data_IF_859901229407
#
_entry.id   IF_859901229407
#
_cell.length_a   1.000
_cell.length_b   1.000
_cell.length_c   1.000
_cell.angle_alpha   90.00
_cell.angle_beta   90.00
_cell.angle_gamma   90.00
#
_symmetry.space_group_name_H-M   'P 1'
#
loop_
_entity.id
_entity.type
_entity.pdbx_description
1 polymer ?
#
# COMPACT_ATOMS: atom_id res chain seq x y z
N UNK A 1 29.41 3.81 -0.19
CA UNK A 1 29.01 2.95 0.81
C UNK A 1 27.65 2.90 0.73
N UNK A 2 26.94 1.92 0.77
CA UNK A 2 25.25 1.56 0.83
C UNK A 2 24.70 1.81 1.95
N UNK A 3 24.60 3.14 2.27
CA UNK A 3 23.68 3.91 3.85
C UNK A 3 22.70 2.45 4.12
N UNK A 4 22.52 1.53 4.91
CA UNK A 4 22.03 0.73 5.37
C UNK A 4 20.39 1.48 6.05
N UNK A 5 19.39 0.62 6.39
CA UNK A 5 18.77 1.09 7.30
C UNK A 5 18.56 0.73 8.43
N UNK A 6 17.87 1.95 9.07
CA UNK A 6 18.49 2.56 10.32
C UNK A 6 18.13 1.35 11.57
N UNK A 7 18.75 0.98 12.89
CA UNK A 7 18.24 0.02 13.51
C UNK A 7 17.33 0.66 14.75
N UNK A 8 17.11 1.58 14.53
CA UNK A 8 16.42 2.72 15.92
C UNK A 8 14.97 2.34 15.15
N UNK A 9 13.98 1.78 14.68
CA UNK A 9 13.18 2.13 13.56
C UNK A 9 11.97 0.96 15.03
N UNK A 10 12.36 0.49 15.30
CA UNK A 10 11.27 -0.07 16.68
C UNK A 10 10.83 1.11 17.58
N UNK A 11 11.51 2.16 17.68
CA UNK A 11 11.41 3.28 18.83
C UNK A 11 10.10 4.11 18.26
N UNK A 12 9.01 4.69 19.09
CA UNK A 12 7.77 4.69 18.23
C UNK A 12 8.21 6.67 18.09
N UNK A 13 7.83 6.93 16.60
CA UNK A 13 8.30 8.03 15.73
C UNK A 13 6.67 8.60 15.21
N UNK A 14 6.57 9.51 15.00
CA UNK A 14 4.98 9.75 13.89
C UNK A 14 5.39 9.44 12.56
N UNK A 15 4.13 8.52 12.14
CA UNK A 15 4.59 7.61 11.17
C UNK A 15 4.32 9.10 9.56
N UNK A 16 5.30 8.61 8.21
CA UNK A 16 4.61 9.36 7.18
C UNK A 16 3.20 8.84 6.90
N UNK A 17 2.62 9.93 6.94
CA UNK A 17 1.20 9.35 5.75
C UNK A 17 1.52 8.89 4.28
N UNK A 18 0.90 7.61 4.44
CA UNK A 18 1.77 6.55 3.86
C UNK A 18 0.55 6.92 2.04
N UNK A 19 -0.87 7.51 2.19
CA UNK A 19 -1.42 8.38 1.07
C UNK A 19 -0.34 9.49 0.39
N UNK A 20 -0.39 10.34 1.18
CA UNK A 20 1.08 11.73 0.63
C UNK A 20 2.43 11.01 0.32
N UNK A 21 2.94 10.33 1.04
CA UNK A 21 4.07 9.61 0.72
C UNK A 21 3.60 8.66 -0.80
N UNK A 22 2.72 8.13 -0.82
CA UNK A 22 2.51 7.14 -2.18
C UNK A 22 2.30 8.55 -3.30
N UNK A 23 0.93 9.56 -3.07
CA UNK A 23 0.98 10.32 -4.11
C UNK A 23 2.16 11.17 -4.20
N UNK A 24 3.66 11.98 -3.32
CA UNK A 24 4.65 12.05 -3.68
C UNK A 24 5.42 11.14 -4.66
N UNK A 25 5.28 10.18 -4.12
CA UNK A 25 6.01 8.92 -4.96
C UNK A 25 5.59 8.95 -6.54
N UNK A 26 4.73 8.99 -6.67
CA UNK A 26 4.05 9.04 -7.88
C UNK A 26 4.30 10.17 -8.98
N UNK A 27 4.57 11.44 -8.60
CA UNK A 27 5.15 12.38 -9.18
C UNK A 27 6.07 11.98 -9.59
N UNK A 28 6.95 10.78 -9.44
CA UNK A 28 8.24 10.13 -10.61
C UNK A 28 7.51 10.07 -12.13
N UNK A 29 6.20 10.03 -12.53
CA UNK A 29 5.71 10.16 -13.58
C UNK A 29 5.69 11.01 -14.10
N UNK A 30 6.01 11.15 -15.83
CA UNK A 30 5.66 12.52 -16.19
C UNK A 30 3.63 13.07 -16.33
N UNK A 31 2.75 12.08 -16.20
CA UNK A 31 1.40 12.46 -15.79
C UNK A 31 0.61 11.43 -15.39
N UNK A 32 -0.70 11.58 -15.05
CA UNK A 32 -1.34 9.92 -14.67
C UNK A 32 -1.98 9.74 -15.15
N UNK A 33 -1.73 10.35 -16.73
CA UNK A 33 -2.69 9.98 -18.26
C UNK A 33 -1.94 8.89 -18.99
N UNK A 34 -0.96 8.85 -18.61
CA UNK A 34 -0.21 7.59 -19.29
C UNK A 34 -0.67 6.38 -19.01
N UNK A 35 -0.50 5.57 -20.14
CA UNK A 35 -1.34 4.00 -19.99
C UNK A 35 -0.33 3.43 -19.22
N UNK A 36 0.97 3.31 -18.86
CA UNK A 36 1.70 2.80 -17.76
C UNK A 36 1.25 3.41 -16.41
N UNK A 37 0.81 4.50 -16.35
CA UNK A 37 0.59 4.79 -14.96
C UNK A 37 -0.31 3.97 -13.81
N UNK A 38 -1.35 3.14 -14.44
CA UNK A 38 -1.82 2.62 -13.41
C UNK A 38 -1.07 0.70 -13.32
N UNK A 39 -0.52 0.97 -14.25
CA UNK A 39 0.86 -0.39 -14.30
C UNK A 39 1.84 -0.43 -13.28
N UNK A 40 2.36 0.98 -13.05
CA UNK A 40 3.16 1.93 -11.97
C UNK A 40 2.41 1.66 -10.84
N UNK A 41 1.29 1.83 -10.43
CA UNK A 41 0.70 2.09 -9.09
C UNK A 41 0.30 0.62 -8.63
N UNK A 42 0.07 -0.16 -9.03
CA UNK A 42 -0.40 -1.68 -8.51
C UNK A 42 0.62 -1.81 -8.12
N UNK A 43 2.13 -2.52 -9.28
CA UNK A 43 2.95 -3.08 -8.21
C UNK A 43 4.19 -1.96 -7.09
N UNK A 44 3.26 -0.78 -7.21
CA UNK A 44 3.87 0.07 -5.96
C UNK A 44 3.44 -0.04 -4.64
N UNK A 45 1.63 -0.40 -5.14
CA UNK A 45 0.23 -1.02 -3.71
C UNK A 45 1.13 -2.02 -2.84
N UNK A 46 1.42 -3.01 -4.16
CA UNK A 46 1.83 -4.85 -3.79
C UNK A 46 2.89 -4.36 -3.11
N UNK A 47 4.25 -3.74 -3.58
CA UNK A 47 5.29 -3.35 -2.67
C UNK A 47 5.51 -3.03 -0.99
N UNK A 48 4.36 -2.34 -1.29
CA UNK A 48 3.76 -1.50 0.23
C UNK A 48 3.29 -2.74 0.95
N UNK A 49 2.43 -2.83 0.72
CA UNK A 49 1.20 -3.81 1.46
C UNK A 49 1.35 -5.18 1.35
N UNK A 50 2.07 -5.74 2.02
CA UNK A 50 1.63 -7.22 1.87
C UNK A 50 0.60 -8.05 2.03
N UNK A 51 -0.11 -8.77 2.21
CA UNK A 51 -1.36 -9.76 2.60
C UNK A 51 -0.79 -10.60 3.82
N UNK A 52 -1.32 -10.94 4.99
CA UNK A 52 -0.90 -11.25 5.82
C UNK A 52 -1.54 -12.99 6.00
N UNK A 53 -0.70 -13.68 6.13
CA UNK A 53 -1.04 -14.82 5.83
C UNK A 53 -2.09 -15.32 6.35
N UNK A 54 -3.15 -16.67 5.51
CA UNK A 54 -4.36 -17.33 5.46
C UNK A 54 -5.17 -16.21 5.59
N UNK A 55 -5.19 -14.90 4.65
CA UNK A 55 -6.25 -13.83 4.93
C UNK A 55 -6.63 -14.41 3.66
N UNK A 56 -6.14 -15.10 2.39
CA UNK A 56 -6.66 -15.48 1.16
C UNK A 56 -7.32 -16.57 1.36
N UNK A 57 -7.71 -17.64 2.16
CA UNK A 57 -8.15 -18.19 2.30
C UNK A 57 -9.44 -17.89 3.07
N UNK A 58 -9.48 -17.11 4.10
CA UNK A 58 -9.96 -16.76 4.83
C UNK A 58 -11.39 -16.23 4.34
N UNK A 59 -10.58 -14.79 3.12
CA UNK A 59 -11.83 -14.55 2.68
C UNK A 59 -12.67 -15.53 1.42
N UNK A 60 -11.36 -16.38 1.01
CA UNK A 60 -12.25 -17.14 -0.30
C UNK A 60 -12.88 -18.33 0.45
N UNK A 61 -13.13 -18.88 2.04
CA UNK A 61 -13.76 -19.36 2.50
C UNK A 61 -15.09 -18.73 2.28
N UNK A 62 -15.26 -17.74 2.63
CA UNK A 62 -16.55 -16.43 2.85
C UNK A 62 -17.50 -16.52 1.18
N UNK A 63 -16.14 -16.49 0.56
CA UNK A 63 -16.96 -16.60 -1.04
C UNK A 63 -17.75 -17.77 -1.46
N UNK A 64 -17.00 -18.85 -0.93
CA UNK A 64 -17.51 -20.13 -0.90
C UNK A 64 -19.15 -20.17 -0.46
N UNK A 65 -18.64 -19.75 0.87
CA UNK A 65 -20.14 -19.64 1.97
C UNK A 65 -21.17 -18.76 0.94
N UNK A 66 -20.95 -17.65 0.63
CA UNK A 66 -22.22 -17.15 -0.61
C UNK A 66 -22.69 -18.16 -1.90
N UNK A 67 -22.11 -18.95 -1.88
CA UNK A 67 -21.97 -20.06 -3.10
C UNK A 67 -21.36 -19.75 -4.06
N UNK A 68 -20.08 -19.09 -4.28
CA UNK A 68 -19.16 -18.83 -5.13
C UNK A 68 -18.54 -20.39 -5.73
N UNK A 69 -18.11 -20.53 -6.95
CA UNK A 69 -17.01 -21.54 -7.43
C UNK A 69 -15.70 -21.27 -7.17
N UNK A 70 -14.67 -21.58 -7.31
CA UNK A 70 -13.57 -21.78 -6.96
C UNK A 70 -13.17 -21.02 -8.46
N UNK A 71 -13.37 -21.05 -9.82
CA UNK A 71 -13.69 -20.48 -11.45
C UNK A 71 -14.12 -19.06 -10.82
N UNK A 72 -15.30 -18.53 -10.33
CA UNK A 72 -15.76 -16.98 -10.23
C UNK A 72 -14.55 -16.39 -9.60
N UNK A 73 -13.91 -17.05 -7.87
CA UNK A 73 -13.82 -16.97 -6.96
C UNK A 73 -11.97 -16.49 -7.91
N UNK A 74 -11.66 -17.30 -9.00
CA UNK A 74 -10.01 -16.06 -9.54
C UNK A 74 -10.06 -14.86 -10.29
N UNK A 75 -11.50 -14.72 -10.98
CA UNK A 75 -12.11 -13.64 -11.18
C UNK A 75 -12.28 -12.52 -10.11
N UNK A 76 -12.33 -12.76 -8.67
CA UNK A 76 -12.95 -11.58 -7.94
C UNK A 76 -11.77 -10.51 -8.22
N UNK A 77 -12.28 -9.12 -7.79
CA UNK A 77 -11.49 -8.08 -8.48
C UNK A 77 -10.55 -7.86 -7.41
N UNK A 78 -9.36 -7.37 -7.73
CA UNK A 78 -8.48 -7.14 -6.82
C UNK A 78 -9.21 -6.01 -5.64
N UNK A 79 -9.81 -5.07 -5.54
CA UNK A 79 -10.76 -3.93 -4.77
C UNK A 79 -11.22 -5.10 -3.58
N UNK A 80 -11.71 -6.10 -3.99
CA UNK A 80 -12.65 -6.91 -2.63
C UNK A 80 -11.33 -7.36 -2.00
N UNK A 81 -10.51 -8.27 -2.59
CA UNK A 81 -9.27 -9.03 -1.71
C UNK A 81 -8.37 -7.40 -0.66
N UNK A 82 -8.86 -6.51 -1.62
CA UNK A 82 -8.06 -5.04 -0.72
C UNK A 82 -9.32 -4.55 0.25
N UNK A 83 -9.95 -5.06 0.13
CA UNK A 83 -11.56 -4.66 1.49
C UNK A 83 -11.49 -5.57 2.17
N UNK A 84 -11.76 -6.89 2.17
CA UNK A 84 -11.69 -7.82 3.35
C UNK A 84 -10.45 -8.46 3.67
N UNK A 85 -9.04 -8.48 3.20
CA UNK A 85 -8.15 -8.95 3.51
C UNK A 85 -7.43 -8.02 4.51
N UNK A 86 -6.69 -8.46 5.60
CA UNK A 86 -5.56 -7.52 6.19
C UNK A 86 -4.06 -7.67 5.44
N UNK A 87 -3.25 -6.30 5.73
CA UNK A 87 -2.26 -6.45 4.81
C UNK A 87 -0.97 -5.94 6.29
N UNK A 88 0.21 -5.93 5.67
CA UNK A 88 1.18 -5.33 6.75
C UNK A 88 2.51 -4.54 5.93
N UNK A 89 2.79 -3.62 6.06
CA UNK A 89 3.95 -3.09 5.49
C UNK A 89 5.01 -3.71 6.25
N UNK A 90 5.95 -4.74 5.45
CA UNK A 90 7.05 -4.85 6.06
C UNK A 90 7.91 -4.37 6.65
N UNK A 91 9.16 -4.74 6.98
CA UNK A 91 10.40 -4.33 7.00
C UNK A 91 11.57 -2.88 6.24
N UNK A 92 11.55 -2.20 6.64
CA UNK A 92 12.20 -1.54 6.13
C UNK A 92 13.16 -1.88 4.70
N UNK A 93 13.83 -2.89 5.00
CA UNK A 93 15.27 -3.44 3.93
C UNK A 93 14.24 -4.00 3.44
N UNK A 94 13.37 -4.96 3.31
CA UNK A 94 12.61 -5.71 3.00
C UNK A 94 11.37 -4.96 1.90
N UNK A 95 10.64 -3.42 2.19
CA UNK A 95 10.11 -2.76 1.60
C UNK A 95 10.80 -1.93 0.59
N UNK A 96 12.45 -1.35 1.37
CA UNK A 96 13.35 -0.89 0.04
C UNK A 96 13.40 -1.83 -1.12
N UNK A 97 14.15 -2.92 -0.57
CA UNK A 97 13.94 -3.82 -2.17
C UNK A 97 13.43 -4.14 -2.60
N UNK A 98 11.86 -4.49 -2.38
CA UNK A 98 10.73 -4.14 -3.27
C UNK A 98 10.79 -3.32 -4.09
N UNK A 99 10.56 -1.47 -3.85
CA UNK A 99 10.25 -0.81 -3.94
C UNK A 99 11.72 -0.02 -5.17
N UNK A 100 12.42 -0.89 -4.78
CA UNK A 100 13.89 -1.00 -5.61
C UNK A 100 13.92 -1.92 -7.06
N UNK A 101 13.30 -2.91 -6.69
CA UNK A 101 13.16 -3.09 -7.95
C UNK A 101 12.13 -2.82 -9.00
N UNK A 102 10.40 -2.16 -8.35
CA UNK A 102 10.05 -1.56 -8.93
C UNK A 102 10.30 -0.25 -10.11
N UNK A 103 10.95 0.31 -9.26
CA UNK A 103 11.62 2.13 -9.80
C UNK A 103 12.60 1.45 -10.64
N UNK A 104 13.27 0.20 -10.60
CA UNK A 104 14.30 0.19 -11.68
C UNK A 104 13.83 -0.24 -13.10
N UNK A 105 12.49 -1.02 -12.86
CA UNK A 105 12.13 -1.35 -14.06
C UNK A 105 11.58 -0.40 -14.70
N UNK A 106 10.80 0.35 -14.23
CA UNK A 106 9.79 1.54 -14.78
C UNK A 106 10.65 2.67 -15.29
N UNK A 107 12.06 2.63 -15.10
CA UNK A 107 12.89 3.62 -14.95
C UNK A 107 13.85 3.72 -17.05
N UNK A 108 13.39 2.52 -16.99
CA UNK A 108 13.83 2.33 -18.32
C UNK A 108 13.15 2.16 -19.15
N UNK A 109 11.88 2.20 -18.97
CA UNK A 109 10.63 1.99 -19.93
C UNK A 109 10.11 3.85 -20.61
N UNK A 110 9.96 3.65 -21.91
CA UNK A 110 9.40 4.62 -22.45
C UNK A 110 8.15 4.92 -22.42
N UNK A 111 7.49 6.05 -22.46
CA UNK A 111 5.87 5.94 -22.62
C UNK A 111 6.00 5.65 -24.41
N UNK A 112 4.48 4.55 -24.17
CA UNK A 112 4.16 3.84 -25.54
C UNK A 112 3.25 4.62 -26.32
N UNK A 113 2.54 5.64 -25.66
CA UNK A 113 1.46 6.53 -25.99
C UNK A 113 1.85 7.86 -26.58
N UNK A 114 3.54 8.52 -26.13
CA UNK A 114 4.31 9.40 -26.58
C UNK A 114 4.28 9.57 -28.20
N UNK A 115 4.31 10.45 -29.31
CA UNK A 115 4.05 10.32 -30.25
C UNK A 115 5.81 10.47 -30.44
N UNK A 116 6.87 10.44 -29.82
CA UNK A 116 8.08 10.63 -29.74
C UNK A 116 8.70 10.04 -28.49
N UNK A 117 9.74 9.30 -28.70
CA UNK A 117 10.31 8.21 -27.45
C UNK A 117 10.96 9.43 -26.16
N UNK A 118 9.66 9.07 -25.05
CA UNK A 118 9.82 10.03 -24.32
C UNK A 118 9.86 8.98 -22.76
N UNK A 119 10.86 8.93 -21.83
CA UNK A 119 10.88 8.52 -20.69
C UNK A 119 9.53 8.38 -20.15
N UNK A 120 9.25 7.48 -19.84
CA UNK A 120 8.06 7.19 -18.05
C UNK A 120 8.19 8.32 -17.13
N UNK A 121 9.30 8.46 -17.01
CA UNK A 121 9.28 9.13 -15.10
C UNK A 121 10.23 10.63 -15.91
N UNK A 122 9.85 11.42 -15.19
CA UNK A 122 10.04 12.75 -15.30
C UNK A 122 11.38 13.06 -14.79
N UNK A 123 12.57 13.91 -15.55
CA UNK A 123 13.58 14.79 -15.06
C UNK A 123 13.69 14.29 -13.52
N UNK A 124 12.57 14.88 -12.85
CA UNK A 124 12.87 14.89 -10.77
C UNK A 124 12.73 13.35 -10.45
N UNK A 125 12.57 12.39 -11.47
CA UNK A 125 12.11 11.31 -10.83
C UNK A 125 13.46 11.00 -9.75
N UNK A 126 15.02 10.62 -10.47
CA UNK A 126 15.90 10.56 -9.06
C UNK A 126 15.82 10.84 -8.11
N UNK A 127 15.42 12.62 -7.69
CA UNK A 127 15.34 13.02 -6.96
C UNK A 127 14.17 12.79 -5.68
N UNK A 128 13.48 12.63 -6.16
CA UNK A 128 12.20 11.80 -5.79
C UNK A 128 12.16 10.77 -4.67
N UNK A 129 12.81 10.09 -5.89
CA UNK A 129 12.97 8.76 -5.68
C UNK A 129 13.68 8.34 -4.18
N UNK A 130 14.89 9.27 -4.18
CA UNK A 130 15.97 9.22 -3.21
C UNK A 130 15.47 9.57 -2.19
N UNK A 131 14.55 10.92 -2.05
CA UNK A 131 13.90 11.60 -0.88
C UNK A 131 13.08 10.21 -0.24
N UNK A 132 12.29 9.60 -1.39
CA UNK A 132 10.86 8.50 -0.79
C UNK A 132 11.49 7.47 0.06
N UNK A 133 13.13 7.00 -0.47
CA UNK A 133 13.81 5.81 0.04
C UNK A 133 14.48 6.50 1.65
N UNK A 134 14.65 7.63 1.14
CA UNK A 134 15.16 7.97 2.78
C UNK A 134 14.42 8.06 4.05
N UNK A 135 12.98 8.27 3.75
CA UNK A 135 11.92 7.74 4.75
C UNK A 135 11.68 6.37 4.90
N UNK A 136 11.73 5.53 4.24
CA UNK A 136 11.41 4.05 3.87
C UNK A 136 12.46 3.14 5.06
N UNK A 137 13.80 3.95 4.56
CA UNK A 137 15.21 3.01 5.30
C UNK A 137 15.12 3.43 7.09
N UNK A 138 14.30 4.77 7.55
CA UNK A 138 14.75 5.01 8.70
C UNK A 138 12.93 4.78 9.30
N UNK A 139 12.05 3.51 8.35
CA UNK A 139 10.97 2.99 8.97
C UNK A 139 9.91 3.75 9.24
N UNK A 140 9.94 5.31 8.67
CA UNK A 140 8.64 5.85 8.37
C UNK A 140 7.24 5.38 8.17
N UNK A 141 7.00 4.28 7.24
CA UNK A 141 6.23 3.46 6.77
C UNK A 141 5.43 1.91 6.99
N UNK A 142 7.27 1.36 7.66
CA UNK A 142 6.96 0.25 8.24
C UNK A 142 5.96 -0.44 9.39
N UNK A 143 5.58 -0.88 9.38
CA UNK A 143 4.53 -1.37 10.45
C UNK A 143 5.86 -1.99 11.56
N UNK A 144 4.81 -1.26 12.95
CA UNK A 144 5.85 -1.83 14.10
C UNK A 144 6.01 -3.26 14.45
N UNK A 145 6.99 -3.54 14.82
CA UNK A 145 6.98 -5.17 15.03
C UNK A 145 5.63 -5.57 16.10
N UNK A 146 4.87 -6.88 15.93
CA UNK A 146 3.98 -6.91 16.92
C UNK A 146 2.95 -5.67 17.53
N UNK A 147 2.49 -5.15 16.38
CA UNK A 147 1.48 -4.39 16.93
C UNK A 147 0.12 -4.27 15.23
N UNK A 148 -0.71 -5.12 15.76
CA UNK A 148 -1.85 -4.73 15.06
C UNK A 148 -2.26 -3.95 14.58
N UNK A 149 -2.48 -3.69 13.52
CA UNK A 149 -2.60 -2.01 12.45
C UNK A 149 -4.29 -2.56 12.10
N UNK A 150 -4.74 -3.61 12.51
CA UNK A 150 -6.13 -3.68 12.37
C UNK A 150 -7.25 -4.08 14.02
N UNK A 151 -8.55 -3.45 13.47
CA UNK A 151 -9.26 -3.56 14.80
C UNK A 151 -10.91 -4.07 14.01
N UNK A 152 -11.54 -4.95 14.84
CA UNK A 152 -12.28 -5.60 14.42
C UNK A 152 -13.65 -4.32 14.20
N UNK A 153 -14.43 -4.38 12.50
CA UNK A 153 -15.54 -3.24 12.76
C UNK A 153 -16.75 -4.04 12.91
N UNK A 154 -17.13 -5.25 12.22
CA UNK A 154 -18.13 -6.06 12.20
C UNK A 154 -17.83 -7.23 11.83
N UNK A 155 -19.00 -8.11 12.08
CA UNK A 155 -19.16 -9.91 11.18
C UNK A 155 -20.06 -9.93 10.50
N UNK A 156 -20.11 -10.20 9.37
CA UNK A 156 -21.07 -10.75 7.43
C UNK A 156 -21.58 -11.65 8.06
N UNK A 157 -23.04 -11.96 8.01
CA UNK A 157 -23.79 -13.45 7.90
C UNK A 157 -23.15 -14.53 7.66
N UNK A 158 -22.10 -14.63 6.77
CA UNK A 158 -21.08 -15.82 6.69
C UNK A 158 -20.07 -16.16 7.98
N UNK A 159 -20.46 -15.64 8.80
CA UNK A 159 -19.00 -15.46 10.08
C UNK A 159 -17.72 -14.27 9.75
N UNK A 160 -17.66 -13.74 8.62
CA UNK A 160 -16.35 -13.41 7.98
C UNK A 160 -16.27 -11.91 8.88
N UNK A 161 -15.62 -12.34 9.84
CA UNK A 161 -15.08 -10.55 10.40
C UNK A 161 -14.39 -9.83 9.76
N UNK A 162 -14.58 -8.55 9.49
CA UNK A 162 -14.28 -7.02 9.10
C UNK A 162 -13.57 -6.55 9.68
N UNK A 163 -12.62 -6.24 9.39
CA UNK A 163 -11.42 -5.01 10.09
C UNK A 163 -11.13 -3.67 9.15
N UNK A 164 -11.20 -2.58 10.45
CA UNK A 164 -10.64 -1.45 9.75
C UNK A 164 -9.56 -1.21 10.02
N UNK A 165 -8.67 -0.51 9.08
CA UNK A 165 -6.79 -0.50 9.19
C UNK A 165 -6.88 0.75 9.95
N UNK A 166 -5.52 0.90 11.08
CA UNK A 166 -5.47 1.97 11.75
C UNK A 166 -4.30 3.11 11.27
N UNK A 167 -3.85 2.48 9.99
CA UNK A 167 -2.65 3.27 9.18
C UNK A 167 -3.36 4.39 8.81
N UNK A 168 -4.45 5.04 8.37
CA UNK A 168 -5.08 6.35 7.82
C UNK A 168 -5.61 6.58 8.82
N UNK A 169 -5.46 7.55 9.87
CA UNK A 169 -6.11 8.42 10.59
C UNK A 169 -5.52 9.72 10.33
N UNK A 170 -5.44 10.59 8.81
CA UNK A 170 -5.51 12.26 8.60
C UNK A 170 -5.98 12.52 10.48
N UNK A 171 -5.36 13.47 10.20
CA UNK A 171 -6.51 14.20 11.99
C UNK A 171 -6.98 14.41 12.12
N UNK A 172 -7.67 14.84 10.26
CA UNK A 172 -9.20 15.21 10.16
C UNK A 172 -10.12 14.22 9.91
N UNK A 173 -9.64 12.73 9.50
CA UNK A 173 -10.63 11.74 9.95
C UNK A 173 -10.69 10.99 11.25
N UNK A 174 -9.33 11.08 11.92
CA UNK A 174 -9.31 11.31 13.71
C UNK A 174 -10.26 12.05 14.25
N UNK A 175 -10.64 13.00 13.87
CA UNK A 175 -11.60 14.20 14.46
C UNK A 175 -13.08 13.67 14.19
N UNK A 176 -13.06 13.81 13.01
CA UNK A 176 -14.76 13.12 12.57
C UNK A 176 -15.03 11.16 12.90
N UNK A 177 -13.78 10.34 13.13
CA UNK A 177 -13.96 8.99 13.94
C UNK A 177 -14.22 9.92 15.29
N UNK A 178 -13.60 10.54 15.98
CA UNK A 178 -14.00 11.34 17.35
C UNK A 178 -15.51 11.53 17.18
N UNK A 179 -15.79 12.44 16.56
CA UNK A 179 -17.13 13.02 16.79
C UNK A 179 -18.14 11.86 16.43
N UNK A 180 -18.29 10.75 15.82
CA UNK A 180 -18.91 9.81 15.29
C UNK A 180 -18.80 9.07 16.70
N UNK A 181 -17.79 8.81 17.77
CA UNK A 181 -17.77 8.09 18.99
C UNK A 181 -18.69 8.47 19.47
N UNK A 182 -18.28 10.47 19.86
CA UNK A 182 -19.20 10.88 20.93
C UNK A 182 -20.68 11.29 20.70
N UNK A 183 -21.15 11.63 19.55
CA UNK A 183 -22.13 12.18 19.18
C UNK A 183 -23.01 11.04 18.43
N UNK A 184 -22.65 9.58 18.41
CA UNK A 184 -23.94 8.71 18.09
C UNK A 184 -24.55 8.85 17.54
N UNK A 185 -24.94 9.44 15.94
CA UNK A 185 -26.53 9.23 14.96
C UNK A 185 -26.13 8.14 14.57
#
# INVERSE_FOLDING_TARGET
AAAGCSTDWPNLFIKYDLRHWMANFFLMAHSKELVLFKYFCTPISDAIFQMLPGERERVTAHLRALGMTDERIRHVPRRYWRRYCRYTIPAPEVLCRRLQSVYAFFRELADPGAPYPRPFFNAKHASIFKNSMWYIKRGYLSDPPAMDMYVEAKTLATGLVVYRCLRSTSPLEGYHLHLRQVYKA
#
